data_IF_249410531764
#
_entry.id   IF_249410531764
#
_cell.length_a   1.000
_cell.length_b   1.000
_cell.length_c   1.000
_cell.angle_alpha   90.00
_cell.angle_beta   90.00
_cell.angle_gamma   90.00
#
_symmetry.space_group_name_H-M   'P 1'
#
loop_
_entity.id
_entity.type
_entity.pdbx_description
1 polymer ?
#
# COMPACT_ATOMS: atom_id res chain seq x y z
N UNK A 1 -0.89 8.46 -24.26
CA UNK A 1 -1.02 8.72 -23.01
C UNK A 1 -2.52 7.95 -22.77
N UNK A 2 -2.92 6.86 -21.61
CA UNK A 2 -3.74 5.92 -21.27
C UNK A 2 -4.45 6.62 -20.10
N UNK A 3 -6.02 6.47 -19.81
CA UNK A 3 -6.44 6.88 -18.15
C UNK A 3 -5.43 6.32 -17.22
N UNK A 4 -4.87 5.35 -17.28
CA UNK A 4 -3.92 4.21 -16.30
C UNK A 4 -2.83 5.23 -16.35
N UNK A 5 -2.40 5.81 -17.56
CA UNK A 5 -0.82 6.53 -16.84
C UNK A 5 -1.14 7.71 -16.35
N UNK A 6 -2.51 8.35 -16.62
CA UNK A 6 -2.87 9.16 -15.42
C UNK A 6 -2.84 9.18 -14.14
N UNK A 7 -3.58 8.09 -14.23
CA UNK A 7 -3.30 7.14 -12.75
C UNK A 7 -2.51 6.95 -12.01
N UNK A 8 -1.29 6.61 -12.79
CA UNK A 8 -0.33 6.34 -12.26
C UNK A 8 0.45 7.95 -11.97
N UNK A 9 -0.01 8.64 -12.60
CA UNK A 9 0.98 9.88 -12.41
C UNK A 9 0.51 10.73 -11.36
N UNK A 10 -1.05 10.45 -10.96
CA UNK A 10 -1.72 11.22 -9.97
C UNK A 10 -1.44 10.98 -8.47
N UNK A 11 -1.63 9.07 -8.48
CA UNK A 11 -1.07 8.07 -7.30
C UNK A 11 0.53 8.85 -6.60
N UNK A 12 1.33 8.85 -8.15
CA UNK A 12 3.24 9.15 -7.74
C UNK A 12 3.15 10.41 -7.38
N UNK A 13 2.39 11.30 -8.12
CA UNK A 13 2.67 12.66 -7.47
C UNK A 13 2.25 13.05 -6.03
N UNK A 14 0.95 12.36 -5.66
CA UNK A 14 0.01 12.22 -4.71
C UNK A 14 0.45 11.74 -3.49
N UNK A 15 1.50 10.99 -3.64
CA UNK A 15 2.35 10.32 -2.71
C UNK A 15 3.64 11.17 -2.54
N UNK A 16 4.15 11.52 -3.44
CA UNK A 16 5.26 12.41 -3.67
C UNK A 16 5.29 13.42 -2.48
N UNK A 17 3.89 14.33 -2.93
CA UNK A 17 3.58 15.39 -2.07
C UNK A 17 2.88 15.36 -1.11
N UNK A 18 2.06 13.93 -0.46
CA UNK A 18 2.27 13.78 0.62
C UNK A 18 3.05 13.45 1.54
N UNK A 19 4.24 12.71 0.88
CA UNK A 19 5.43 12.28 1.61
C UNK A 19 6.34 13.63 2.21
N UNK A 20 6.12 14.64 0.99
CA UNK A 20 7.10 15.51 1.46
C UNK A 20 6.72 16.79 2.29
N UNK A 21 5.00 17.00 2.37
CA UNK A 21 4.29 17.77 3.39
C UNK A 21 3.89 16.71 4.51
N UNK A 22 4.25 15.94 4.74
CA UNK A 22 4.65 14.91 6.37
C UNK A 22 5.52 14.73 6.79
N UNK A 23 6.25 14.44 6.00
CA UNK A 23 8.20 14.54 6.49
C UNK A 23 8.06 12.49 6.53
N UNK A 24 9.66 12.19 6.23
CA UNK A 24 9.52 10.84 6.98
C UNK A 24 8.78 10.38 8.43
N UNK A 25 9.24 10.89 9.07
CA UNK A 25 9.07 10.34 10.67
C UNK A 25 7.44 10.06 10.37
N UNK A 26 6.65 11.17 10.28
CA UNK A 26 5.33 11.17 10.03
C UNK A 26 4.73 9.63 9.20
N UNK A 27 4.98 9.99 7.86
CA UNK A 27 4.76 9.35 6.89
C UNK A 27 5.47 7.31 7.45
N UNK A 28 6.40 7.08 7.49
CA UNK A 28 7.13 5.93 8.78
C UNK A 28 5.95 5.21 10.01
N UNK A 29 6.03 6.12 10.59
CA UNK A 29 5.36 6.13 11.54
C UNK A 29 3.78 5.62 11.25
N UNK A 30 3.50 6.42 10.23
CA UNK A 30 1.69 6.28 10.07
C UNK A 30 2.03 4.87 9.39
N UNK A 31 2.81 4.45 8.34
CA UNK A 31 2.74 3.01 7.96
C UNK A 31 3.03 1.93 9.10
N UNK A 32 4.18 1.99 9.85
CA UNK A 32 4.57 1.05 11.20
C UNK A 32 3.33 0.75 11.75
N UNK A 33 2.58 2.01 12.22
CA UNK A 33 1.15 2.35 13.08
C UNK A 33 0.28 0.79 12.42
N UNK A 34 0.25 0.57 10.71
CA UNK A 34 -1.04 0.83 10.18
C UNK A 34 -0.03 -1.15 10.26
N UNK A 35 0.90 -1.32 9.86
CA UNK A 35 1.34 -2.79 9.99
C UNK A 35 1.33 -3.47 11.33
N UNK A 36 1.84 -2.27 12.45
CA UNK A 36 1.71 -3.17 13.82
C UNK A 36 -0.04 -2.96 14.18
N UNK A 37 -0.87 -2.38 13.55
CA UNK A 37 -2.40 -2.21 14.39
C UNK A 37 -3.03 -3.61 13.79
N UNK A 38 -2.54 -4.04 12.24
CA UNK A 38 -3.29 -5.06 11.60
C UNK A 38 -2.65 -6.22 12.53
N UNK A 39 -1.27 -6.29 12.67
CA UNK A 39 -0.72 -7.19 13.54
C UNK A 39 -1.31 -7.62 14.86
N UNK A 40 -1.11 -6.61 15.60
CA UNK A 40 -1.92 -6.53 16.68
C UNK A 40 -3.38 -6.78 17.08
N UNK A 41 -3.84 -6.10 16.20
CA UNK A 41 -5.74 -6.24 15.93
C UNK A 41 -5.81 -7.86 16.23
N UNK A 42 -4.88 -8.63 14.73
CA UNK A 42 -5.15 -10.20 14.52
C UNK A 42 -4.91 -11.01 15.70
N UNK A 43 -4.06 -10.55 16.86
CA UNK A 43 -3.53 -11.46 17.64
C UNK A 43 -4.64 -11.09 19.14
N UNK A 44 -4.86 -9.65 19.33
CA UNK A 44 -6.59 -8.82 20.35
C UNK A 44 -7.42 -8.47 20.28
N UNK A 45 -7.84 -8.67 18.77
CA UNK A 45 -9.33 -8.93 18.82
C UNK A 45 -10.19 -9.33 19.94
N UNK A 46 -9.84 -10.50 19.98
CA UNK A 46 -10.88 -11.03 20.80
C UNK A 46 -10.61 -10.65 22.28
N UNK A 47 -10.26 -10.28 22.50
CA UNK A 47 -10.05 -8.98 24.09
C UNK A 47 -11.27 -7.17 23.93
N UNK A 48 -11.26 -7.13 22.79
CA UNK A 48 -11.86 -5.79 22.06
C UNK A 48 -12.73 -6.27 22.31
N UNK A 49 -13.32 -7.85 21.19
CA UNK A 49 -14.74 -8.16 21.33
C UNK A 49 -15.55 -8.58 22.44
N UNK A 50 -15.08 -9.03 23.37
CA UNK A 50 -15.48 -9.07 24.82
C UNK A 50 -16.09 -7.85 25.08
N UNK A 51 -14.97 -6.86 25.36
CA UNK A 51 -15.84 -5.86 25.58
C UNK A 51 -16.80 -4.82 25.04
N UNK A 52 -16.99 -5.57 23.77
CA UNK A 52 -18.06 -4.78 23.43
C UNK A 52 -19.29 -5.93 23.06
N UNK A 53 -19.31 -7.31 23.56
CA UNK A 53 -20.08 -8.10 23.41
C UNK A 53 -21.40 -7.79 23.97
N UNK A 54 -21.52 -7.10 25.38
CA UNK A 54 -22.68 -6.05 26.20
C UNK A 54 -23.63 -5.11 25.15
N UNK A 55 -22.86 -5.02 24.05
CA UNK A 55 -23.70 -4.08 23.22
C UNK A 55 -23.90 -4.50 21.93
N UNK A 56 -23.36 -5.33 21.66
CA UNK A 56 -23.22 -5.85 19.98
C UNK A 56 -23.99 -7.00 20.03
N UNK A 57 -24.85 -7.64 20.16
CA UNK A 57 -25.34 -8.85 20.06
C UNK A 57 -25.19 -10.07 19.23
N UNK A 58 -24.32 -9.83 18.26
CA UNK A 58 -24.28 -10.96 16.89
C UNK A 58 -22.09 -10.88 17.72
N UNK A 59 -21.77 -12.15 17.31
CA UNK A 59 -20.16 -12.28 17.90
C UNK A 59 -19.65 -11.91 16.35
N UNK A 60 -19.74 -12.15 15.33
CA UNK A 60 -19.26 -11.95 14.02
C UNK A 60 -19.39 -10.47 14.10
N UNK A 61 -20.13 -9.40 14.62
CA UNK A 61 -20.07 -7.95 14.33
C UNK A 61 -18.62 -7.72 15.70
N UNK A 62 -19.41 -8.25 16.87
CA UNK A 62 -18.05 -7.96 17.86
C UNK A 62 -17.02 -8.21 17.56
N UNK A 63 -16.81 -8.99 16.96
CA UNK A 63 -15.13 -9.74 16.15
C UNK A 63 -14.66 -8.53 15.39
N UNK A 64 -15.55 -8.04 14.15
CA UNK A 64 -14.90 -7.06 13.64
C UNK A 64 -15.01 -5.72 14.61
N UNK A 65 -15.42 -5.15 15.02
CA UNK A 65 -15.35 -3.75 15.69
C UNK A 65 -14.01 -4.02 16.55
N UNK A 66 -13.88 -5.27 17.58
CA UNK A 66 -13.20 -5.23 18.26
C UNK A 66 -11.50 -5.14 17.81
N UNK A 67 -11.36 -5.80 16.19
CA UNK A 67 -10.38 -5.71 15.32
C UNK A 67 -10.00 -4.21 15.11
N UNK A 68 -11.12 -3.60 14.77
CA UNK A 68 -10.89 -2.36 14.00
C UNK A 68 -10.82 -1.41 15.17
N UNK A 69 -11.23 -1.75 16.54
CA UNK A 69 -10.62 -0.77 17.47
C UNK A 69 -9.40 -0.57 17.98
N UNK A 70 -8.90 -2.44 17.99
CA UNK A 70 -7.50 -2.28 17.77
C UNK A 70 -6.65 -1.42 17.02
N UNK A 71 -6.84 -2.01 15.96
CA UNK A 71 -6.37 -1.30 14.79
C UNK A 71 -6.35 0.26 14.95
N UNK A 72 -7.23 1.03 14.31
CA UNK A 72 -7.36 2.44 14.74
C UNK A 72 -6.59 2.84 16.30
N UNK A 73 -6.68 2.64 17.32
CA UNK A 73 -6.58 2.57 18.56
C UNK A 73 -4.35 2.45 18.52
N UNK A 74 -3.39 1.67 17.76
CA UNK A 74 -2.82 1.95 17.74
C UNK A 74 -1.74 2.77 16.41
N UNK A 75 -2.77 2.31 15.34
CA UNK A 75 -2.55 3.54 14.40
C UNK A 75 -2.53 5.22 14.75
N UNK A 76 -3.58 5.21 15.83
CA UNK A 76 -3.64 6.97 16.50
C UNK A 76 -2.49 6.62 16.99
N UNK A 77 -2.01 6.05 18.22
CA UNK A 77 -0.80 5.92 18.66
C UNK A 77 0.50 6.37 18.27
N UNK A 78 0.50 5.09 17.02
CA UNK A 78 1.92 5.70 16.27
C UNK A 78 2.18 7.06 15.07
N UNK A 79 0.88 7.88 14.96
CA UNK A 79 0.51 8.75 14.71
C UNK A 79 0.72 9.71 15.31
N UNK A 80 0.73 9.58 16.67
CA UNK A 80 1.19 10.80 17.83
C UNK A 80 2.62 10.31 18.39
N UNK A 81 3.33 9.64 18.21
CA UNK A 81 4.45 9.22 18.12
C UNK A 81 5.05 9.56 17.04
N UNK A 82 5.04 9.83 16.34
CA UNK A 82 5.40 10.34 14.88
C UNK A 82 5.58 11.62 15.13
N UNK A 83 4.38 12.16 15.13
CA UNK A 83 4.14 13.98 15.33
C UNK A 83 5.58 13.97 16.60
N UNK A 84 5.66 13.70 17.64
CA UNK A 84 6.44 14.08 18.84
C UNK A 84 8.08 13.87 18.07
N UNK A 85 8.17 12.82 17.48
CA UNK A 85 9.77 12.63 16.72
C UNK A 85 9.67 13.83 16.28
N UNK A 86 9.58 13.94 14.75
CA UNK A 86 9.03 15.25 14.01
C UNK A 86 9.47 16.36 14.98
N UNK A 87 8.61 16.83 15.91
CA UNK A 87 9.19 17.86 16.90
C UNK A 87 10.51 18.32 16.76
N UNK A 88 10.68 16.87 17.53
CA UNK A 88 12.31 16.55 18.42
C UNK A 88 13.11 16.79 17.24
N UNK A 89 13.10 16.32 16.00
CA UNK A 89 14.08 16.71 14.91
C UNK A 89 13.87 18.49 14.05
N UNK A 90 12.66 19.10 13.90
CA UNK A 90 12.64 20.18 14.16
C UNK A 90 13.76 20.96 14.96
N UNK A 91 13.75 21.25 15.94
CA UNK A 91 14.63 21.40 16.95
C UNK A 91 15.94 21.74 16.84
N UNK A 92 16.74 20.28 16.19
CA UNK A 92 17.81 20.25 15.40
C UNK A 92 17.95 20.71 14.20
N UNK A 93 17.06 21.78 13.69
CA UNK A 93 17.38 22.48 12.60
C UNK A 93 17.65 21.56 11.26
N UNK A 94 17.41 20.13 11.48
CA UNK A 94 17.58 19.27 10.41
C UNK A 94 16.25 19.08 9.80
N UNK A 95 14.70 19.95 9.95
CA UNK A 95 13.34 19.78 9.51
C UNK A 95 13.51 19.73 7.72
N UNK A 96 14.10 20.46 6.95
CA UNK A 96 13.98 20.49 5.98
C UNK A 96 14.42 18.66 5.01
N UNK A 97 15.55 18.18 5.66
CA UNK A 97 15.91 16.22 5.10
C UNK A 97 14.85 15.68 5.98
N UNK A 98 13.88 16.15 7.10
CA UNK A 98 12.66 15.02 7.37
C UNK A 98 11.77 15.51 6.23
N UNK A 99 11.66 16.49 5.39
CA UNK A 99 10.55 16.44 4.24
C UNK A 99 11.53 16.14 3.02
N UNK A 100 12.43 16.41 2.61
CA UNK A 100 13.27 15.52 1.51
C UNK A 100 13.03 13.54 1.49
N UNK A 101 12.95 13.52 2.23
CA UNK A 101 13.34 11.48 2.93
C UNK A 101 11.84 11.65 3.25
N UNK A 102 10.82 12.22 3.57
CA UNK A 102 9.38 12.36 3.55
C UNK A 102 9.00 12.00 1.67
N UNK A 103 9.67 12.51 0.86
CA UNK A 103 9.09 12.75 -0.45
C UNK A 103 10.08 11.07 -1.33
N UNK A 104 11.13 11.29 -0.54
CA UNK A 104 11.71 9.66 -1.33
C UNK A 104 11.05 8.69 -0.39
N UNK A 105 10.03 8.90 0.43
CA UNK A 105 9.28 7.34 1.43
C UNK A 105 8.37 7.74 0.63
N UNK A 106 7.71 8.80 0.33
CA UNK A 106 6.24 8.63 0.05
C UNK A 106 6.30 8.76 -1.88
N UNK A 107 7.49 7.98 -2.58
CA UNK A 107 7.61 7.77 -3.93
C UNK A 107 7.57 6.82 -4.08
N UNK A 108 8.40 5.90 -2.80
CA UNK A 108 8.33 4.03 -2.74
C UNK A 108 7.06 3.90 -2.34
N UNK A 109 6.17 4.51 -1.69
CA UNK A 109 4.88 4.25 -0.92
C UNK A 109 3.76 4.70 -2.41
N UNK A 110 3.82 5.37 -3.23
CA UNK A 110 3.28 5.81 -4.24
C UNK A 110 3.42 4.54 -5.38
N UNK A 111 5.21 3.87 -5.08
CA UNK A 111 5.47 2.63 -6.26
C UNK A 111 4.41 1.54 -5.85
N UNK A 112 4.28 1.38 -4.54
CA UNK A 112 3.66 0.06 -3.81
C UNK A 112 2.55 0.07 -4.26
N UNK A 113 1.66 0.87 -3.77
CA UNK A 113 0.84 1.18 -4.16
C UNK A 113 -0.01 0.95 -5.49
N UNK A 114 1.13 1.84 -6.91
CA UNK A 114 0.55 1.63 -7.85
C UNK A 114 0.73 -0.20 -8.18
N UNK A 115 1.75 -0.60 -7.85
CA UNK A 115 2.19 -2.11 -8.11
C UNK A 115 0.97 -2.94 -7.72
N UNK A 116 0.78 -2.78 -6.60
CA UNK A 116 -0.80 -3.37 -6.02
C UNK A 116 -1.67 -2.80 -6.48
N UNK A 117 -2.20 -1.82 -6.84
CA UNK A 117 -2.99 -1.71 -8.09
C UNK A 117 -3.55 -2.37 -9.17
N UNK A 118 -2.30 -1.97 -9.71
CA UNK A 118 -1.79 -3.28 -11.43
C UNK A 118 -1.96 -4.85 -10.42
N UNK A 119 -1.71 -5.11 -9.86
CA UNK A 119 -1.74 -6.60 -9.24
C UNK A 119 -3.37 -6.92 -9.26
N UNK A 120 -4.20 -6.39 -8.59
CA UNK A 120 -5.15 -6.03 -8.57
C UNK A 120 -6.46 -6.02 -9.92
N UNK A 121 -5.78 -5.41 -10.76
CA UNK A 121 -6.23 -5.41 -11.53
C UNK A 121 -6.22 -6.46 -13.08
N UNK A 122 -5.36 -6.93 -12.53
CA UNK A 122 -4.26 -8.37 -13.49
C UNK A 122 -5.10 -9.49 -12.72
N UNK A 123 -5.45 -9.45 -11.20
CA UNK A 123 -6.12 -10.75 -11.04
C UNK A 123 -7.68 -10.58 -11.21
N UNK A 124 -8.54 -9.41 -11.13
CA UNK A 124 -9.61 -9.48 -11.14
C UNK A 124 -10.34 -8.70 -12.73
N UNK A 125 -9.41 -8.34 -13.48
CA UNK A 125 -10.15 -7.75 -14.43
C UNK A 125 -9.98 -9.05 -15.28
N UNK A 126 -11.18 -8.86 -16.31
CA UNK A 126 -11.07 -10.29 -17.49
C UNK A 126 -10.22 -9.60 -18.75
N UNK A 127 -10.22 -8.48 -18.89
CA UNK A 127 -8.87 -8.14 -19.73
C UNK A 127 -8.78 -6.44 -19.62
N UNK A 128 -7.44 -6.72 -19.66
CA UNK A 128 -6.65 -5.27 -18.62
C UNK A 128 -6.19 -4.68 -19.71
N UNK A 129 -7.08 -3.73 -21.05
CA UNK A 129 -7.20 -3.14 -21.73
C UNK A 129 -5.95 -2.01 -21.74
N UNK A 130 -6.47 -1.72 -20.51
CA UNK A 130 -5.72 0.07 -20.02
C UNK A 130 -3.76 -0.36 -19.81
N UNK A 131 -3.71 -1.30 -18.88
CA UNK A 131 -2.09 -2.12 -18.56
C UNK A 131 -1.46 -2.26 -20.08
N UNK A 132 -2.01 -2.49 -21.42
CA UNK A 132 -1.16 -2.92 -22.19
C UNK A 132 -0.96 -1.79 -23.01
N UNK A 133 -1.62 -0.73 -22.98
CA UNK A 133 -1.52 0.78 -23.76
C UNK A 133 -0.60 1.98 -23.05
N UNK A 134 -0.29 1.38 -21.10
CA UNK A 134 0.63 1.76 -21.01
C UNK A 134 1.48 2.39 -20.84
N UNK A 135 2.07 3.11 -21.40
CA UNK A 135 3.69 3.66 -21.30
C UNK A 135 4.76 3.66 -19.87
N UNK A 136 3.58 3.78 -18.57
CA UNK A 136 4.38 4.05 -17.07
C UNK A 136 4.26 2.61 -16.83
N UNK A 137 3.15 1.44 -16.90
CA UNK A 137 2.57 0.67 -16.72
C UNK A 137 4.07 -0.72 -16.29
N UNK A 138 5.17 -0.67 -17.53
CA UNK A 138 6.02 -1.49 -17.57
C UNK A 138 7.16 -1.60 -16.60
N UNK A 139 7.93 -1.16 -15.65
CA UNK A 139 8.51 -1.25 -14.46
C UNK A 139 7.60 -1.62 -13.59
N UNK A 140 6.23 -0.86 -13.53
CA UNK A 140 5.40 -1.96 -12.78
C UNK A 140 5.21 -3.49 -12.36
N UNK A 141 5.13 -3.72 -13.99
CA UNK A 141 4.71 -5.07 -14.34
C UNK A 141 6.08 -6.18 -13.91
N UNK A 142 7.08 -5.60 -14.06
CA UNK A 142 8.25 -6.04 -13.39
C UNK A 142 8.22 -6.47 -12.12
N UNK A 143 7.62 -5.61 -11.33
CA UNK A 143 8.00 -6.04 -10.19
C UNK A 143 6.39 -7.24 -9.42
N UNK A 144 5.42 -6.94 -10.08
CA UNK A 144 4.64 -7.75 -10.25
C UNK A 144 5.43 -9.37 -10.60
N UNK A 145 5.70 -9.36 -11.08
CA UNK A 145 6.69 -10.76 -11.26
C UNK A 145 7.45 -11.24 -9.91
N UNK A 146 7.85 -10.16 -9.60
CA UNK A 146 8.74 -10.81 -8.60
C UNK A 146 7.81 -11.07 -7.11
N UNK A 147 6.73 -10.38 -7.33
CA UNK A 147 5.33 -10.32 -5.85
C UNK A 147 5.37 -11.64 -6.08
N UNK A 148 4.85 -12.54 -7.35
CA UNK A 148 3.75 -13.55 -7.72
C UNK A 148 4.67 -15.05 -6.86
N UNK A 149 6.80 -15.09 -6.64
CA UNK A 149 6.79 -16.17 -5.67
C UNK A 149 6.56 -15.69 -3.92
N UNK A 150 6.14 -14.75 -3.97
CA UNK A 150 5.73 -14.65 -2.20
C UNK A 150 4.03 -14.89 -2.25
N UNK A 151 3.46 -14.76 -3.39
CA UNK A 151 1.81 -14.61 -3.01
C UNK A 151 1.18 -16.16 -2.82
N UNK A 152 0.18 -16.43 -2.05
CA UNK A 152 -0.40 -17.55 -1.91
C UNK A 152 -1.03 -18.14 -3.44
N UNK A 153 -1.22 -19.13 -4.03
CA UNK A 153 -1.22 -20.46 -5.09
C UNK A 153 -2.18 -19.47 -5.89
N UNK A 154 -3.36 -19.44 -5.59
CA UNK A 154 -4.52 -18.73 -5.58
C UNK A 154 -4.78 -17.25 -6.37
N UNK A 155 -3.66 -16.80 -5.94
CA UNK A 155 -3.54 -15.25 -6.45
C UNK A 155 -2.43 -15.20 -7.15
N UNK A 156 -1.32 -15.93 -7.04
CA UNK A 156 -0.15 -15.94 -7.90
C UNK A 156 -0.63 -16.48 -9.21
N UNK A 157 -1.62 -17.64 -9.60
CA UNK A 157 -2.45 -18.61 -10.65
C UNK A 157 -3.00 -17.12 -11.42
N UNK A 158 -3.99 -16.03 -10.79
CA UNK A 158 -4.45 -15.43 -11.10
C UNK A 158 -3.50 -14.48 -11.85
N UNK A 159 -2.63 -14.12 -11.30
CA UNK A 159 -1.63 -12.83 -11.65
C UNK A 159 -0.59 -13.33 -13.28
N UNK A 160 -0.91 -14.61 -12.80
CA UNK A 160 0.46 -15.09 -13.60
C UNK A 160 -0.20 -15.36 -14.91
N UNK A 161 -1.93 -15.71 -15.21
CA UNK A 161 -2.95 -15.55 -16.08
C UNK A 161 -3.08 -14.46 -16.64
N UNK A 162 -2.90 -13.20 -15.65
CA UNK A 162 -3.45 -11.86 -16.23
C UNK A 162 -1.99 -11.51 -16.82
N UNK A 163 -0.48 -11.98 -16.75
CA UNK A 163 0.45 -11.36 -17.32
C UNK A 163 0.87 -12.41 -18.48
N UNK A 164 0.45 -13.61 -18.58
CA UNK A 164 0.50 -14.30 -20.03
C UNK A 164 -0.70 -13.92 -21.18
N UNK A 165 -1.89 -13.45 -20.35
CA UNK A 165 -2.82 -12.74 -21.32
C UNK A 165 -2.30 -11.52 -22.30
N UNK A 166 -1.24 -10.46 -21.15
CA UNK A 166 -0.35 -9.62 -21.89
C UNK A 166 0.80 -9.70 -22.94
N UNK A 167 1.71 -10.88 -22.38
CA UNK A 167 2.69 -10.97 -23.29
C UNK A 167 2.05 -11.61 -24.60
N UNK A 168 0.75 -12.68 -24.62
CA UNK A 168 0.30 -13.42 -25.76
C UNK A 168 -0.01 -11.81 -26.77
N UNK A 169 -0.51 -11.06 -26.59
CA UNK A 169 -1.02 -9.86 -27.17
C UNK A 169 -0.48 -8.71 -27.41
N UNK A 170 0.83 -8.53 -26.83
CA UNK A 170 1.88 -7.30 -27.07
C UNK A 170 2.92 -7.72 -27.44
N UNK A 171 3.91 -6.93 -28.68
CA UNK A 171 5.06 -7.06 -28.88
C UNK A 171 5.78 -6.17 -28.07
N UNK A 172 6.90 -7.02 -28.09
CA UNK A 172 8.42 -6.56 -27.51
C UNK A 172 8.72 -5.97 -26.39
N UNK A 173 8.15 -4.88 -25.66
CA UNK A 173 8.50 -4.51 -24.68
C UNK A 173 8.42 -5.00 -23.50
N UNK A 174 7.50 -6.13 -23.02
CA UNK A 174 7.48 -7.29 -22.00
C UNK A 174 8.60 -7.99 -21.60
N UNK A 175 9.01 -8.38 -23.18
CA UNK A 175 10.16 -9.72 -23.30
C UNK A 175 11.61 -9.05 -22.27
N UNK A 176 11.79 -10.22 -21.66
CA UNK A 176 13.36 -9.93 -21.42
C UNK A 176 14.46 -9.73 -22.09
N UNK A 177 15.31 -8.68 -22.32
CA UNK A 177 16.43 -9.31 -22.65
C UNK A 177 16.94 -9.92 -23.06
N UNK A 178 17.26 -11.20 -23.65
CA UNK A 178 18.56 -12.26 -23.08
C UNK A 178 19.83 -11.69 -23.93
#
# INVERSE_FOLDING_TARGET
MNWLDWMIVLVMAGAVISGLAQGFFRAASSLAGLILGLMLATWYYKVAAKMLEPLVHEQAMSDTLGFLAIAILVMVAAGIIGRIFKKGFKWLGIGWLDHLAGGAFGFVQGALLVTLGILLLLAFAPEPYGVKESKYASPFLSACRGVTHLSPDALAEAIRGGLKKLEENTPNWIQPKV
#
